data_IF_980450756822
#
_entry.id   IF_980450756822
#
_cell.length_a   1.000
_cell.length_b   1.000
_cell.length_c   1.000
_cell.angle_alpha   90.00
_cell.angle_beta   90.00
_cell.angle_gamma   90.00
#
_symmetry.space_group_name_H-M   'P 1'
#
loop_
_entity.id
_entity.type
_entity.pdbx_description
1 polymer ?
#
# COMPACT_ATOMS: atom_id res chain seq x y z
N UNK A 1 -26.93 -19.46 -10.32
CA UNK A 1 -25.94 -19.97 -10.85
C UNK A 1 -24.95 -20.15 -10.12
N UNK A 2 -24.07 -21.08 -9.89
CA UNK A 2 -23.38 -21.71 -8.68
C UNK A 2 -21.90 -21.44 -9.27
N UNK A 3 -21.21 -20.58 -9.43
CA UNK A 3 -19.79 -20.27 -9.69
C UNK A 3 -19.64 -18.77 -9.40
N UNK A 4 -19.01 -19.01 -8.12
CA UNK A 4 -17.93 -17.62 -7.56
C UNK A 4 -16.67 -18.56 -6.62
N UNK A 5 -16.01 -18.95 -8.00
CA UNK A 5 -14.72 -19.40 -7.71
C UNK A 5 -13.65 -17.95 -8.18
N UNK A 6 -13.23 -17.65 -6.78
CA UNK A 6 -11.76 -17.27 -6.54
C UNK A 6 -11.54 -15.80 -8.14
N UNK A 7 -11.73 -14.78 -6.85
CA UNK A 7 -11.78 -13.25 -7.52
C UNK A 7 -11.24 -12.24 -6.11
N UNK A 8 -11.67 -12.62 -4.80
CA UNK A 8 -12.44 -11.57 -3.81
C UNK A 8 -10.71 -11.42 -3.13
N UNK A 9 -9.79 -12.31 -3.27
CA UNK A 9 -8.11 -11.93 -2.70
C UNK A 9 -7.68 -12.09 -3.88
N UNK A 10 -7.13 -11.14 -5.43
CA UNK A 10 -6.26 -10.85 -5.81
C UNK A 10 -6.78 -9.51 -5.84
N UNK A 11 -5.54 -9.07 -5.65
CA UNK A 11 -4.55 -7.74 -6.17
C UNK A 11 -4.69 -7.47 -7.21
N UNK A 12 -4.61 -6.14 -7.97
CA UNK A 12 -4.86 -4.83 -7.25
C UNK A 12 -6.21 -4.46 -6.61
N UNK A 13 -6.82 -4.10 -5.01
CA UNK A 13 -7.66 -3.69 -5.26
C UNK A 13 -8.35 -2.67 -5.42
N UNK A 14 -9.48 -2.15 -5.91
CA UNK A 14 -10.00 -1.05 -6.35
C UNK A 14 -10.76 -0.34 -5.71
N UNK A 15 -11.41 0.77 -5.52
CA UNK A 15 -12.61 2.08 -5.18
C UNK A 15 -12.22 3.00 -5.10
N UNK A 16 -13.44 3.91 -5.57
CA UNK A 16 -13.60 5.32 -6.16
C UNK A 16 -12.37 6.05 -6.71
N UNK A 17 -11.60 5.18 -7.76
CA UNK A 17 -10.69 5.28 -8.10
C UNK A 17 -9.21 5.29 -7.63
N UNK A 18 -9.36 4.56 -6.68
CA UNK A 18 -7.86 4.34 -5.83
C UNK A 18 -7.98 2.91 -6.33
N UNK A 19 -6.49 2.63 -6.70
CA UNK A 19 -5.94 1.05 -6.82
C UNK A 19 -5.05 1.09 -5.31
N UNK A 20 -4.70 0.00 -4.80
CA UNK A 20 -3.49 -0.95 -4.14
C UNK A 20 -3.57 -2.11 -4.29
N UNK A 21 -1.91 -2.69 -3.81
CA UNK A 21 -1.43 -3.53 -3.94
C UNK A 21 -0.74 -3.24 -2.55
N UNK A 22 -0.70 -4.62 -1.89
CA UNK A 22 0.57 -4.81 -0.40
C UNK A 22 1.52 -6.33 -0.73
N UNK A 23 2.37 -5.84 -1.09
CA UNK A 23 3.88 -7.27 -0.67
C UNK A 23 3.76 -7.40 0.53
N UNK A 24 3.46 -8.02 0.89
CA UNK A 24 3.61 -8.01 2.72
C UNK A 24 2.79 -9.26 3.30
N UNK A 25 3.16 -9.07 4.40
CA UNK A 25 1.62 -10.06 5.92
C UNK A 25 2.23 -9.32 7.22
N UNK A 26 0.71 -9.77 7.59
CA UNK A 26 0.98 -8.96 8.81
C UNK A 26 0.74 -10.49 9.74
N UNK A 27 1.60 -10.59 10.88
CA UNK A 27 1.60 -11.72 11.64
C UNK A 27 0.11 -12.00 12.55
N UNK A 28 -0.07 -13.10 12.59
CA UNK A 28 -1.27 -13.64 13.70
C UNK A 28 -2.40 -12.13 13.18
N UNK A 29 -2.58 -11.64 12.29
CA UNK A 29 -3.34 -10.71 11.66
C UNK A 29 -4.78 -10.73 12.16
N UNK A 30 -5.89 -12.25 11.92
CA UNK A 30 -6.77 -12.39 12.31
C UNK A 30 -7.02 -11.90 14.22
N UNK A 31 -5.76 -12.36 14.89
CA UNK A 31 -6.09 -11.90 16.15
C UNK A 31 -5.17 -10.92 17.07
N UNK A 32 -5.05 -9.88 15.51
CA UNK A 32 -4.47 -9.01 16.17
C UNK A 32 -4.98 -7.51 15.37
N UNK A 33 -4.88 -7.18 14.31
CA UNK A 33 -5.37 -6.07 13.21
C UNK A 33 -7.08 -6.15 12.92
N UNK A 34 -7.02 -7.66 12.63
CA UNK A 34 -8.87 -8.15 12.04
C UNK A 34 -9.88 -7.34 12.76
N UNK A 35 -9.49 -7.78 14.30
CA UNK A 35 -10.52 -7.35 15.13
C UNK A 35 -10.51 -5.43 15.14
N UNK A 36 -9.65 -5.14 15.20
CA UNK A 36 -8.88 -3.59 15.53
C UNK A 36 -9.68 -2.75 14.13
N UNK A 37 -9.18 -3.14 13.18
CA UNK A 37 -9.65 -2.69 11.71
C UNK A 37 -11.13 -2.72 11.80
N UNK A 38 -11.60 -3.65 12.14
CA UNK A 38 -13.59 -3.92 11.85
C UNK A 38 -14.29 -3.08 12.76
N UNK A 39 -13.27 -2.94 13.90
CA UNK A 39 -14.26 -1.87 14.99
C UNK A 39 -13.87 -0.71 14.64
N UNK A 40 -13.11 -0.24 13.83
CA UNK A 40 -13.05 1.25 13.68
C UNK A 40 -13.52 0.81 11.97
N UNK A 41 -14.04 0.52 11.40
CA UNK A 41 -14.44 0.70 10.01
C UNK A 41 -16.17 1.06 10.50
N UNK A 42 -16.51 2.21 9.47
CA UNK A 42 -18.05 2.08 9.80
C UNK A 42 -18.83 1.05 8.82
N UNK A 43 -19.87 0.85 8.66
CA UNK A 43 -20.90 -0.04 8.50
C UNK A 43 -20.32 -0.15 6.71
N UNK A 44 -20.58 0.69 6.53
CA UNK A 44 -20.46 1.60 4.80
C UNK A 44 -19.40 0.82 4.16
N UNK A 45 -18.48 1.40 5.05
CA UNK A 45 -16.81 0.65 4.56
C UNK A 45 -16.20 -0.84 4.98
N UNK A 46 -16.66 -1.15 5.87
CA UNK A 46 -16.92 -2.45 6.05
C UNK A 46 -17.58 -3.51 5.24
N UNK A 47 -18.73 -3.14 4.90
CA UNK A 47 -19.89 -4.24 3.61
C UNK A 47 -19.06 -4.07 2.22
N UNK A 48 -18.01 -3.49 2.25
CA UNK A 48 -17.09 -3.69 1.16
C UNK A 48 -15.98 -4.10 1.10
N UNK A 49 -15.89 -5.26 2.03
CA UNK A 49 -14.50 -6.05 1.98
C UNK A 49 -15.45 -7.31 2.06
N UNK A 50 -14.55 -7.99 0.22
CA UNK A 50 -15.50 -9.18 -0.13
C UNK A 50 -14.46 -10.96 0.45
N UNK A 51 -13.25 -10.12 0.90
CA UNK A 51 -12.27 -11.40 1.48
C UNK A 51 -11.60 -11.23 2.63
N UNK A 52 -10.97 -11.71 2.71
CA UNK A 52 -10.61 -12.15 4.63
C UNK A 52 -8.70 -11.95 4.33
N UNK A 53 -8.10 -11.22 3.51
CA UNK A 53 -6.88 -10.45 3.96
C UNK A 53 -6.18 -9.89 4.32
N UNK A 54 -5.34 -9.67 5.20
CA UNK A 54 -4.41 -8.59 5.63
C UNK A 54 -4.39 -7.34 5.00
N UNK A 55 -4.45 -7.52 3.59
CA UNK A 55 -4.23 -6.37 2.16
C UNK A 55 -5.75 -5.71 2.21
N UNK A 56 -6.84 -6.61 2.22
CA UNK A 56 -8.08 -5.97 2.05
C UNK A 56 -8.18 -5.26 2.76
N UNK A 57 -7.95 -5.32 4.42
CA UNK A 57 -8.18 -4.96 5.68
C UNK A 57 -7.88 -3.44 6.10
N UNK A 58 -6.37 -3.76 5.09
CA UNK A 58 -5.54 -2.74 5.27
C UNK A 58 -5.44 -1.47 4.34
N UNK A 59 -6.19 -1.73 3.33
CA UNK A 59 -7.00 -1.06 1.81
C UNK A 59 -8.21 -0.55 2.12
N UNK A 60 -9.14 -1.37 3.24
CA UNK A 60 -10.38 -0.78 3.80
C UNK A 60 -10.20 0.52 5.17
N UNK A 61 -9.08 0.48 5.75
CA UNK A 61 -8.89 1.14 6.74
C UNK A 61 -8.45 2.37 6.33
N UNK A 62 -7.50 1.92 4.83
CA UNK A 62 -7.42 3.61 4.19
C UNK A 62 -8.42 4.36 3.76
N UNK A 63 -8.99 3.68 3.16
CA UNK A 63 -10.46 3.82 2.58
C UNK A 63 -11.53 4.68 3.56
N UNK A 64 -11.74 3.73 4.55
CA UNK A 64 -12.26 4.96 5.83
C UNK A 64 -11.36 6.05 6.30
N UNK A 65 -9.85 6.16 6.28
CA UNK A 65 -9.62 7.06 6.88
C UNK A 65 -9.73 8.28 5.49
N UNK A 66 -10.21 8.27 4.72
CA UNK A 66 -9.93 9.19 3.39
C UNK A 66 -11.65 9.44 3.17
N UNK A 67 -12.19 8.47 3.56
CA UNK A 67 -13.86 8.80 4.00
C UNK A 67 -14.40 9.74 4.91
N UNK A 68 -13.27 9.60 5.73
CA UNK A 68 -13.45 10.40 7.41
C UNK A 68 -13.61 11.80 7.25
N UNK A 69 -12.28 12.58 6.11
CA UNK A 69 -12.06 13.74 5.94
C UNK A 69 -11.92 13.60 4.58
N UNK A 70 -12.55 14.72 3.74
CA UNK A 70 -12.22 15.01 2.41
C UNK A 70 -11.13 15.87 2.25
N UNK A 71 -10.56 16.72 3.14
CA UNK A 71 -9.58 16.97 2.97
C UNK A 71 -8.02 16.17 3.02
N UNK A 72 -8.09 14.85 3.32
CA UNK A 72 -7.02 14.33 3.53
C UNK A 72 -6.73 13.79 2.35
N UNK A 73 -5.08 14.22 2.03
CA UNK A 73 -4.78 13.74 0.94
C UNK A 73 -4.38 12.19 1.28
N UNK A 74 -4.11 11.38 0.09
CA UNK A 74 -3.89 10.17 0.41
C UNK A 74 -2.36 9.81 1.06
N UNK A 75 -1.35 10.84 0.37
CA UNK A 75 0.04 10.78 1.80
C UNK A 75 -0.09 10.67 3.01
N UNK A 76 -1.56 11.51 3.65
CA UNK A 76 -1.22 11.51 5.06
C UNK A 76 -2.01 10.45 5.67
N UNK A 77 -2.93 9.64 4.63
CA UNK A 77 -3.98 8.79 4.68
C UNK A 77 -2.95 7.87 5.33
N UNK A 78 -2.07 7.56 4.10
CA UNK A 78 -1.09 6.26 4.40
C UNK A 78 -0.39 6.52 5.63
N UNK A 79 0.40 7.49 6.02
CA UNK A 79 0.76 7.73 7.24
C UNK A 79 -0.07 7.69 8.55
N UNK A 80 -1.13 7.87 8.62
CA UNK A 80 -2.13 7.46 9.26
C UNK A 80 -2.94 6.12 9.74
N UNK A 81 -2.60 5.66 8.35
CA UNK A 81 -2.79 3.96 8.70
C UNK A 81 -1.82 3.61 9.24
N UNK A 82 -0.37 3.57 8.99
CA UNK A 82 0.68 2.81 9.17
C UNK A 82 0.89 3.33 10.96
N UNK A 83 0.31 4.20 11.29
CA UNK A 83 0.82 4.50 12.63
C UNK A 83 -0.47 3.86 13.51
N UNK A 84 -2.10 3.81 13.17
CA UNK A 84 -2.60 2.79 13.26
C UNK A 84 -2.23 1.86 13.32
N UNK A 85 -1.62 0.89 12.27
CA UNK A 85 -1.13 -0.17 12.13
C UNK A 85 0.02 -0.92 13.46
N UNK A 86 0.94 0.51 13.54
CA UNK A 86 2.02 0.29 14.50
C UNK A 86 1.48 0.35 16.11
N UNK A 87 0.31 0.87 16.40
CA UNK A 87 -0.54 1.12 18.02
C UNK A 87 -1.37 -0.05 18.08
N UNK A 88 -1.49 -0.92 16.33
CA UNK A 88 -2.91 -2.40 17.03
C UNK A 88 -1.89 -3.33 17.05
N UNK A 89 -0.61 -3.66 16.63
CA UNK A 89 0.11 -4.62 16.32
C UNK A 89 0.80 -5.46 17.19
N UNK A 90 0.23 -4.99 18.54
CA UNK A 90 0.89 -5.40 19.86
C UNK A 90 1.77 -6.28 19.62
N UNK A 91 3.06 -5.56 19.40
CA UNK A 91 4.26 -6.33 19.33
C UNK A 91 4.57 -7.44 17.86
N UNK A 92 3.63 -7.81 17.13
CA UNK A 92 3.95 -8.61 15.61
C UNK A 92 4.83 -8.07 14.61
N UNK A 93 5.12 -8.95 13.89
CA UNK A 93 5.34 -8.29 12.50
C UNK A 93 4.63 -7.96 11.24
N UNK A 94 5.21 -6.97 11.30
CA UNK A 94 4.40 -6.44 9.60
C UNK A 94 5.12 -6.23 8.93
N UNK A 95 5.28 -6.45 7.39
CA UNK A 95 5.85 -6.01 6.14
C UNK A 95 4.80 -5.41 5.73
N UNK A 96 5.32 -3.95 4.95
CA UNK A 96 4.34 -3.23 4.45
C UNK A 96 4.55 -2.64 3.55
N UNK A 97 5.27 -3.17 2.49
CA UNK A 97 5.22 -2.66 1.06
C UNK A 97 4.15 -2.52 0.56
N UNK A 98 3.12 -0.71 0.29
CA UNK A 98 2.14 -0.94 -0.01
C UNK A 98 3.02 -0.09 -1.49
N UNK A 99 1.79 -0.07 -2.50
CA UNK A 99 1.51 0.16 -4.12
C UNK A 99 -0.02 1.35 -3.58
N UNK A 100 -0.40 2.59 -3.83
CA UNK A 100 -1.65 3.16 -4.77
C UNK A 100 -1.09 3.68 -5.62
N UNK A 101 -2.19 3.75 -6.12
CA UNK A 101 -2.86 5.38 -6.89
C UNK A 101 -4.22 5.93 -7.13
N UNK A 102 -4.30 6.93 -7.23
CA UNK A 102 -5.13 7.78 -7.58
C UNK A 102 -6.33 8.01 -9.12
N UNK A 103 -5.34 7.56 -9.94
CA UNK A 103 -4.82 7.17 -11.26
C UNK A 103 -4.04 8.71 -12.36
N UNK A 104 -3.53 9.39 -10.99
CA UNK A 104 -2.66 10.44 -11.58
C UNK A 104 -0.93 10.54 -11.15
N UNK A 105 -1.46 9.80 -9.84
CA UNK A 105 0.26 9.72 -9.02
C UNK A 105 0.00 8.06 -8.38
N UNK A 106 1.59 7.78 -8.23
CA UNK A 106 1.97 6.41 -8.19
C UNK A 106 2.96 7.15 -6.47
N UNK A 107 1.81 6.43 -5.18
CA UNK A 107 2.65 6.11 -3.92
C UNK A 107 2.96 4.83 -3.48
N UNK A 108 4.21 4.63 -2.97
CA UNK A 108 4.48 3.08 -2.43
C UNK A 108 5.68 3.64 -1.17
N UNK A 109 5.29 2.59 -0.73
CA UNK A 109 5.73 2.42 1.01
C UNK A 109 7.38 1.78 1.00
N UNK A 110 8.04 1.59 1.59
CA UNK A 110 9.34 0.58 2.23
C UNK A 110 9.19 0.45 3.29
N UNK A 111 8.22 -0.55 3.88
CA UNK A 111 8.02 -0.51 5.49
C UNK A 111 8.10 -1.92 6.14
N UNK A 112 8.28 -1.80 7.53
CA UNK A 112 7.95 -3.37 8.11
C UNK A 112 7.69 -2.85 9.52
N UNK A 113 6.95 -3.31 10.42
CA UNK A 113 7.19 -3.42 12.11
C UNK A 113 7.77 -4.64 12.19
N UNK A 114 8.76 -4.51 13.57
CA UNK A 114 9.27 -5.84 14.25
C UNK A 114 9.97 -6.96 13.52
N UNK A 115 10.44 -6.31 11.55
CA UNK A 115 11.11 -6.84 11.10
C UNK A 115 11.52 -6.26 10.35
N UNK A 116 12.66 -7.05 9.04
CA UNK A 116 13.50 -5.98 8.33
C UNK A 116 12.42 -5.71 6.95
N UNK A 117 12.67 -4.20 6.50
CA UNK A 117 12.21 -4.14 5.55
C UNK A 117 12.09 -4.57 3.88
N UNK A 118 11.28 -5.49 3.52
CA UNK A 118 11.25 -6.03 1.87
C UNK A 118 11.73 -4.91 1.04
N UNK A 119 12.89 -5.55 0.22
CA UNK A 119 13.54 -4.67 -1.10
C UNK A 119 12.02 -4.17 -1.98
N UNK A 120 12.50 -2.45 -2.32
CA UNK A 120 11.69 -1.69 -3.06
C UNK A 120 12.50 -0.66 -3.81
N UNK A 121 12.18 -0.85 -5.29
CA UNK A 121 13.23 -0.05 -6.40
C UNK A 121 12.55 0.75 -6.98
N UNK A 122 12.63 2.27 -7.39
CA UNK A 122 12.13 2.31 -8.24
C UNK A 122 13.53 3.17 -9.77
N UNK A 123 12.48 3.26 -10.38
CA UNK A 123 13.65 3.95 -11.72
C UNK A 123 12.37 5.16 -12.88
N UNK A 124 12.98 6.02 -13.04
CA UNK A 124 12.60 6.85 -14.07
C UNK A 124 12.88 7.20 -15.39
N UNK A 125 14.02 6.75 -15.39
CA UNK A 125 14.87 7.24 -16.53
C UNK A 125 15.44 5.79 -17.32
N UNK A 126 14.99 4.36 -16.75
CA UNK A 126 16.14 3.54 -17.65
C UNK A 126 15.15 3.00 -19.17
N UNK A 127 15.91 3.54 -19.90
CA UNK A 127 16.11 3.34 -20.86
C UNK A 127 15.22 1.91 -21.92
N UNK A 128 15.48 1.35 -20.58
CA UNK A 128 14.82 -0.09 -21.72
C UNK A 128 13.28 -0.39 -21.62
N UNK A 129 13.03 0.86 -20.92
CA UNK A 129 11.31 1.02 -21.09
C UNK A 129 10.96 2.02 -21.58
N UNK A 130 9.92 2.41 -22.22
CA UNK A 130 9.45 3.88 -23.21
C UNK A 130 9.35 5.14 -22.31
N UNK A 131 10.18 6.44 -22.93
CA UNK A 131 10.30 7.57 -22.70
C UNK A 131 8.92 8.00 -21.69
N UNK A 132 9.70 8.61 -20.33
CA UNK A 132 8.83 9.04 -19.49
C UNK A 132 8.15 7.70 -18.49
N UNK A 133 8.17 6.36 -18.70
CA UNK A 133 7.93 5.61 -17.79
C UNK A 133 8.13 5.77 -16.40
N UNK A 134 7.66 5.37 -15.43
CA UNK A 134 7.91 5.52 -14.24
C UNK A 134 7.35 4.32 -13.59
N UNK A 135 8.29 3.28 -13.26
CA UNK A 135 8.60 1.82 -12.80
C UNK A 135 8.47 1.59 -11.00
N UNK A 136 8.31 1.01 -10.03
CA UNK A 136 8.36 0.64 -8.93
C UNK A 136 8.44 -1.10 -8.91
N UNK A 137 9.66 -1.32 -8.52
CA UNK A 137 9.39 -3.04 -8.21
C UNK A 137 10.27 -3.69 -7.38
N UNK A 138 9.94 -5.02 -6.66
CA UNK A 138 10.27 -5.13 -5.75
C UNK A 138 11.97 -5.52 -6.15
N UNK A 139 11.98 -6.04 -7.30
CA UNK A 139 13.71 -6.23 -7.82
C UNK A 139 13.55 -5.71 -8.77
N UNK A 140 15.47 -5.20 -9.31
CA UNK A 140 15.44 -4.80 -10.00
C UNK A 140 15.00 -5.18 -11.36
N UNK A 141 13.97 -4.77 -12.47
CA UNK A 141 13.63 -5.41 -13.99
C UNK A 141 14.77 -5.74 -14.58
N UNK A 142 15.25 -4.70 -14.78
CA UNK A 142 16.85 -4.31 -15.52
C UNK A 142 18.05 -4.65 -14.96
N UNK A 143 19.31 -4.68 -15.50
CA UNK A 143 20.64 -4.91 -15.03
C UNK A 143 21.52 -3.06 -15.09
N UNK A 144 20.42 -2.38 -15.64
CA UNK A 144 21.36 -1.07 -15.93
C UNK A 144 20.78 -0.05 -14.46
N UNK A 145 21.63 0.92 -14.14
CA UNK A 145 22.05 1.62 -12.96
C UNK A 145 20.90 2.87 -12.64
N UNK A 146 19.81 2.70 -14.07
CA UNK A 146 18.77 3.62 -13.35
C UNK A 146 18.12 3.15 -12.24
N UNK A 147 18.10 1.85 -11.85
CA UNK A 147 17.16 1.44 -10.70
C UNK A 147 17.84 2.05 -9.01
N UNK A 148 16.65 2.89 -8.29
CA UNK A 148 17.37 3.97 -7.07
C UNK A 148 16.52 2.60 -6.03
N UNK A 149 17.22 2.04 -4.92
CA UNK A 149 16.57 1.15 -3.95
C UNK A 149 15.42 2.94 -2.92
N UNK A 150 14.49 2.67 -3.18
CA UNK A 150 13.41 2.86 -2.34
C UNK A 150 14.16 2.81 -0.49
N UNK A 151 14.62 4.11 0.43
CA UNK A 151 15.14 3.63 1.71
C UNK A 151 13.91 3.41 2.91
N UNK A 152 14.50 2.70 3.56
CA UNK A 152 13.72 1.61 4.48
C UNK A 152 12.97 2.93 5.56
N UNK A 153 11.80 2.75 5.58
CA UNK A 153 11.04 3.93 6.16
C UNK A 153 10.57 4.87 5.26
N UNK A 154 10.23 4.97 4.14
CA UNK A 154 9.90 6.26 3.41
C UNK A 154 8.81 5.72 2.63
N UNK A 155 7.85 6.95 2.43
CA UNK A 155 7.12 6.77 1.28
C UNK A 155 7.57 7.33 0.08
N UNK A 156 7.93 6.90 -1.21
CA UNK A 156 7.82 7.03 -2.84
C UNK A 156 6.68 7.88 -3.30
N UNK A 157 7.14 8.94 -3.85
CA UNK A 157 5.89 9.53 -4.85
C UNK A 157 6.53 9.61 -6.18
N UNK A 158 5.73 9.32 -7.14
CA UNK A 158 5.26 9.36 -8.04
C UNK A 158 5.12 9.99 -8.96
N UNK A 159 5.02 11.52 -9.45
CA UNK A 159 4.14 12.03 -10.18
C UNK A 159 4.82 12.57 -11.47
N UNK A 160 4.05 12.18 -12.84
CA UNK A 160 4.21 12.07 -14.17
C UNK A 160 4.99 13.56 -14.64
N UNK A 161 4.92 14.88 -13.92
CA UNK A 161 5.37 15.95 -14.25
C UNK A 161 6.26 16.64 -13.15
N UNK A 162 6.76 16.19 -12.03
CA UNK A 162 7.42 16.07 -10.61
C UNK A 162 8.61 15.53 -10.50
N UNK A 163 10.10 15.36 -10.35
CA UNK A 163 11.15 14.76 -9.59
C UNK A 163 10.25 13.22 -8.27
N UNK A 164 10.56 11.98 -8.27
CA UNK A 164 10.96 11.27 -7.38
C UNK A 164 10.70 12.26 -6.11
N UNK A 165 9.98 11.99 -4.81
CA UNK A 165 10.09 12.58 -3.68
C UNK A 165 9.53 11.57 -2.61
N UNK A 166 11.04 11.50 -1.57
CA UNK A 166 10.76 10.17 -0.92
C UNK A 166 11.23 11.17 -0.26
N UNK A 167 9.98 10.65 0.89
CA UNK A 167 9.39 11.24 2.34
C UNK A 167 9.62 10.44 3.46
N UNK A 168 10.39 10.86 4.57
CA UNK A 168 10.48 9.68 5.55
C UNK A 168 9.42 9.34 6.44
N UNK A 169 8.74 8.21 6.87
CA UNK A 169 7.59 7.65 7.71
C UNK A 169 8.16 7.44 9.17
#
# INVERSE_FOLDING_TARGET
SPYRTGSANTQPFTHDGVQFMHNGYVEDFDRTLRGRIRHFLSTGVEAGIGGNTDSEYIFALLRQLLASDDELTLENAIRAALELIDEWLDGRKVLLNVLLTDGERLYATRHALNAECPSLYFTTDDESFDEGAQIIASERLTEGEFWQPVPEHHLLILDPEQPPELIRL
#
